data_IF_669745422218
#
_entry.id   IF_669745422218
#
_cell.length_a   1.000
_cell.length_b   1.000
_cell.length_c   1.000
_cell.angle_alpha   90.00
_cell.angle_beta   90.00
_cell.angle_gamma   90.00
#
_symmetry.space_group_name_H-M   'P 1'
#
loop_
_entity.id
_entity.type
_entity.pdbx_description
1 polymer ?
#
# COMPACT_ATOMS: atom_id res chain seq x y z
N UNK A 1 27.29 -14.87 -28.05
CA UNK A 1 27.35 -14.73 -27.00
C UNK A 1 26.99 -15.39 -26.01
N UNK A 2 27.60 -16.45 -25.10
CA UNK A 2 27.04 -17.27 -23.67
C UNK A 2 27.06 -15.85 -22.53
N UNK A 3 25.91 -16.57 -21.74
CA UNK A 3 26.34 -15.90 -20.33
C UNK A 3 25.40 -14.98 -19.85
N UNK A 4 24.39 -14.52 -20.77
CA UNK A 4 23.30 -14.17 -19.23
C UNK A 4 22.19 -14.71 -18.85
N UNK A 5 22.35 -15.00 -17.69
CA UNK A 5 21.87 -16.07 -16.83
C UNK A 5 20.92 -15.08 -16.04
N UNK A 6 19.55 -14.59 -15.91
CA UNK A 6 18.24 -13.89 -15.47
C UNK A 6 18.81 -14.14 -13.81
N UNK A 7 18.94 -13.05 -12.98
CA UNK A 7 19.40 -13.44 -11.54
C UNK A 7 17.96 -13.55 -10.95
N UNK A 8 17.26 -13.70 -11.12
CA UNK A 8 15.62 -13.50 -10.72
C UNK A 8 15.47 -12.00 -9.87
N UNK A 9 14.60 -11.76 -8.93
CA UNK A 9 14.22 -10.63 -8.12
C UNK A 9 15.44 -10.31 -6.96
N UNK A 10 15.38 -9.07 -6.61
CA UNK A 10 16.46 -8.58 -5.69
C UNK A 10 16.12 -9.49 -4.33
N UNK A 11 17.11 -9.78 -3.80
CA UNK A 11 16.76 -10.34 -2.61
C UNK A 11 15.77 -9.92 -1.18
N UNK A 12 14.89 -10.25 -0.95
CA UNK A 12 14.33 -9.27 0.55
C UNK A 12 15.28 -8.33 1.49
N UNK A 13 16.24 -9.07 1.67
CA UNK A 13 17.13 -8.91 2.69
C UNK A 13 18.03 -7.65 1.96
N UNK A 14 17.85 -7.24 1.09
CA UNK A 14 18.87 -6.10 0.67
C UNK A 14 17.97 -5.57 -0.50
N UNK A 15 16.84 -5.28 -0.31
CA UNK A 15 15.62 -4.47 -1.53
C UNK A 15 15.47 -2.99 -0.59
N UNK A 16 15.60 -2.23 -0.84
CA UNK A 16 15.14 -1.08 -0.39
C UNK A 16 13.63 -0.83 -0.48
N UNK A 17 12.67 -0.79 0.16
CA UNK A 17 11.64 -0.57 -0.34
C UNK A 17 10.74 1.46 0.37
N UNK A 18 9.98 1.41 -0.82
CA UNK A 18 9.74 2.53 -0.39
C UNK A 18 8.18 2.12 -0.38
N UNK A 19 7.76 2.99 0.69
CA UNK A 19 6.15 3.00 1.46
C UNK A 19 5.19 4.04 0.92
N UNK A 20 4.18 4.01 0.66
CA UNK A 20 3.65 5.50 0.42
C UNK A 20 2.49 5.39 1.59
N UNK A 21 2.21 6.56 2.03
CA UNK A 21 1.00 6.42 2.30
C UNK A 21 0.40 7.81 2.42
N UNK A 22 -1.25 8.01 2.59
CA UNK A 22 -2.32 8.89 2.75
C UNK A 22 -2.35 9.65 4.21
N UNK A 23 -2.98 10.74 4.11
CA UNK A 23 -2.91 11.10 5.22
C UNK A 23 -3.64 12.45 5.33
N UNK A 24 -4.64 12.54 5.85
CA UNK A 24 -5.57 13.74 6.08
C UNK A 24 -4.99 14.58 7.30
N UNK A 25 -4.64 16.43 6.63
CA UNK A 25 -4.46 17.30 7.47
C UNK A 25 -6.05 17.53 8.36
N UNK A 26 -5.58 18.19 9.76
CA UNK A 26 -6.30 18.78 10.13
C UNK A 26 -7.15 19.72 10.08
N UNK A 27 -6.91 20.48 9.18
CA UNK A 27 -7.69 21.82 8.40
C UNK A 27 -8.14 21.74 7.17
N UNK A 28 -8.32 20.19 6.73
CA UNK A 28 -9.07 19.78 5.41
C UNK A 28 -10.35 20.41 5.09
N UNK A 29 -10.66 21.00 4.16
CA UNK A 29 -12.09 21.33 3.59
C UNK A 29 -13.15 20.57 3.76
N UNK A 30 -12.51 18.86 3.52
CA UNK A 30 -13.70 18.04 3.17
C UNK A 30 -13.02 16.64 3.53
N UNK A 31 -12.67 16.78 5.31
CA UNK A 31 -12.10 15.69 5.82
C UNK A 31 -12.74 14.65 5.80
N UNK A 32 -14.46 14.46 5.39
CA UNK A 32 -15.23 12.85 5.24
C UNK A 32 -15.01 12.52 3.78
N UNK A 33 -14.96 13.33 2.64
CA UNK A 33 -14.98 13.21 1.62
C UNK A 33 -13.23 12.13 0.84
N UNK A 34 -11.71 13.10 1.65
CA UNK A 34 -10.75 12.48 2.02
C UNK A 34 -10.74 11.28 2.53
N UNK A 35 -11.28 10.90 3.59
CA UNK A 35 -11.11 9.66 3.90
C UNK A 35 -12.09 8.40 3.16
N UNK A 36 -13.32 8.72 2.60
CA UNK A 36 -14.06 8.03 1.58
C UNK A 36 -12.85 7.73 0.72
N UNK A 37 -12.12 8.16 0.21
CA UNK A 37 -11.38 8.33 -0.76
C UNK A 37 -9.85 7.37 -0.32
N UNK A 38 -9.54 7.38 1.05
CA UNK A 38 -8.69 6.40 1.28
C UNK A 38 -9.05 5.11 1.38
N UNK A 39 -10.24 5.05 2.13
CA UNK A 39 -10.98 4.04 2.01
C UNK A 39 -11.33 3.11 0.71
N UNK A 40 -11.63 3.73 -0.21
CA UNK A 40 -11.89 3.25 -1.30
C UNK A 40 -10.27 2.98 -1.67
N UNK A 41 -9.07 3.37 -1.80
CA UNK A 41 -8.41 3.44 -2.39
C UNK A 41 -7.42 1.96 -1.40
N UNK A 42 -7.51 1.71 -0.23
CA UNK A 42 -7.46 0.65 0.40
C UNK A 42 -8.43 -0.79 0.11
N UNK A 43 -9.51 -0.64 -0.79
CA UNK A 43 -10.35 -1.60 -1.10
C UNK A 43 -10.14 -2.44 -1.79
N UNK A 44 -10.77 -3.89 -2.07
CA UNK A 44 -10.11 -4.94 -3.33
C UNK A 44 -10.60 -4.42 -4.40
N UNK A 45 -11.83 -3.78 -4.59
CA UNK A 45 -11.96 -2.89 -5.53
C UNK A 45 -10.84 -2.05 -6.94
N UNK A 46 -10.00 -1.64 -6.32
CA UNK A 46 -8.59 -0.68 -6.46
C UNK A 46 -7.65 -1.38 -6.97
N UNK A 47 -7.60 -2.40 -6.20
CA UNK A 47 -6.09 -3.00 -5.98
C UNK A 47 -5.35 -3.92 -7.61
N UNK A 48 -6.35 -3.88 -8.18
CA UNK A 48 -6.19 -3.92 -9.45
C UNK A 48 -4.98 -3.18 -10.32
N UNK A 49 -5.79 -1.44 -10.45
CA UNK A 49 -5.35 -0.43 -10.69
C UNK A 49 -3.47 -0.23 -9.89
N UNK A 50 -3.77 -0.37 -8.36
CA UNK A 50 -2.67 -0.19 -7.71
C UNK A 50 -1.34 -1.27 -7.86
N UNK A 51 -1.70 -2.52 -8.49
CA UNK A 51 -0.62 -3.66 -8.75
C UNK A 51 -0.74 -3.42 -10.77
N UNK A 52 -1.31 -2.54 -11.28
CA UNK A 52 -0.88 -2.37 -13.03
C UNK A 52 0.12 -0.89 -12.72
N UNK A 53 -0.12 -0.23 -11.50
CA UNK A 53 0.94 0.86 -11.44
C UNK A 53 2.75 0.16 -10.58
N UNK A 54 2.61 -1.48 -10.78
CA UNK A 54 3.85 -1.96 -10.22
C UNK A 54 3.99 -1.35 -8.64
N UNK A 55 3.02 -1.26 -7.98
CA UNK A 55 2.61 -0.89 -6.56
C UNK A 55 2.18 -2.58 -6.12
N UNK A 56 2.85 -2.66 -4.74
CA UNK A 56 2.06 -3.76 -3.66
C UNK A 56 1.94 -2.95 -2.89
N UNK A 57 0.21 -3.88 -2.92
CA UNK A 57 -0.89 -3.51 -1.57
C UNK A 57 0.08 -4.03 -0.28
N UNK A 58 0.19 -3.05 0.93
CA UNK A 58 0.49 -3.17 2.27
C UNK A 58 -0.44 -4.14 2.56
N UNK A 59 -0.35 -5.17 3.17
CA UNK A 59 -1.22 -5.86 3.62
C UNK A 59 -1.61 -5.36 5.49
N UNK A 60 -2.80 -4.94 5.69
CA UNK A 60 -3.36 -4.54 6.54
C UNK A 60 -2.89 -6.18 8.11
N UNK A 61 -1.40 -5.20 8.49
CA UNK A 61 -1.35 -6.47 9.79
C UNK A 61 -2.29 -6.66 10.37
N UNK A 62 -2.33 -7.84 11.20
CA UNK A 62 -3.45 -8.14 12.01
C UNK A 62 -3.47 -7.69 13.11
N UNK A 63 -2.04 -7.23 13.53
CA UNK A 63 -2.12 -5.80 14.46
C UNK A 63 -2.69 -4.91 14.59
N UNK A 64 -3.34 -4.39 13.23
CA UNK A 64 -4.02 -2.90 13.40
C UNK A 64 -5.97 -3.24 13.77
N UNK A 65 -6.54 -4.55 13.36
CA UNK A 65 -7.40 -5.20 13.63
C UNK A 65 -8.03 -4.87 14.81
N UNK A 66 -6.87 -5.16 15.99
CA UNK A 66 -7.46 -5.10 17.21
C UNK A 66 -7.68 -3.53 17.92
N UNK A 67 -6.90 -2.88 17.30
CA UNK A 67 -7.32 -1.11 18.01
C UNK A 67 -8.73 -0.89 17.58
N UNK A 68 -9.45 -1.38 16.53
CA UNK A 68 -10.85 -0.23 16.68
C UNK A 68 -11.82 -1.78 16.85
N UNK A 69 -11.91 -2.51 17.41
CA UNK A 69 -12.74 -3.30 17.96
C UNK A 69 -12.91 -3.12 19.86
N UNK A 70 -12.00 -2.27 20.33
CA UNK A 70 -12.17 -1.81 21.58
C UNK A 70 -12.03 -0.28 21.89
N UNK A 71 -13.68 0.53 21.20
CA UNK A 71 -13.52 1.85 22.02
C UNK A 71 -15.10 1.57 21.79
#
# INVERSE_FOLDING_TARGET
>A
MPGVTYAGTVPESVQSVTRFVGGIPVSAAHPEEANKLLDYLASPQAQSTVRATELDSVTMSPAQSTRHAAS
#
